data_IF_015174069606
#
_entry.id   IF_015174069606
#
_cell.length_a   1.000
_cell.length_b   1.000
_cell.length_c   1.000
_cell.angle_alpha   90.00
_cell.angle_beta   90.00
_cell.angle_gamma   90.00
#
_symmetry.space_group_name_H-M   'P 1'
#
loop_
_entity.id
_entity.type
_entity.pdbx_description
1 polymer ?
#
# COMPACT_ATOMS: atom_id res chain seq x y z
N UNK A 1 -7.86 1.87 25.32
CA UNK A 1 -7.84 0.48 24.01
C UNK A 1 -7.29 0.98 22.89
N UNK A 2 -7.50 2.25 22.05
CA UNK A 2 -6.91 2.34 20.00
C UNK A 2 -5.79 2.73 20.26
N UNK A 3 -5.13 3.62 21.90
CA UNK A 3 -3.39 4.39 21.51
C UNK A 3 -2.57 2.67 22.45
N UNK A 4 -3.54 2.26 23.16
CA UNK A 4 -2.75 0.99 23.20
C UNK A 4 -2.51 0.16 22.30
N UNK A 5 -3.31 -0.99 21.24
CA UNK A 5 -2.67 -1.51 20.29
C UNK A 5 -2.01 -0.72 19.33
N UNK A 6 -2.28 0.95 19.03
CA UNK A 6 -0.88 2.13 18.36
C UNK A 6 0.42 1.30 18.81
N UNK A 7 0.70 1.39 20.26
CA UNK A 7 1.60 1.20 21.01
C UNK A 7 2.11 -0.55 20.74
N UNK A 8 1.29 -1.29 20.49
CA UNK A 8 1.44 -2.87 20.48
C UNK A 8 1.62 -3.22 19.15
N UNK A 9 1.47 -2.37 17.76
CA UNK A 9 2.10 -2.02 16.47
C UNK A 9 3.66 -1.67 16.39
N UNK A 10 4.65 -3.07 16.08
CA UNK A 10 5.76 -2.92 15.65
C UNK A 10 6.05 -1.97 14.74
N UNK A 11 6.77 -0.60 15.44
CA UNK A 11 7.21 0.64 14.38
C UNK A 11 8.48 0.17 14.02
N UNK A 12 9.21 -0.09 12.79
CA UNK A 12 10.34 0.69 13.15
C UNK A 12 11.54 1.71 12.34
N UNK A 13 11.91 1.87 13.54
CA UNK A 13 12.85 3.32 13.41
C UNK A 13 13.68 3.86 12.36
N UNK A 14 13.42 3.03 11.23
CA UNK A 14 14.31 3.56 10.34
C UNK A 14 13.55 4.41 9.63
N UNK A 15 12.15 4.06 9.77
CA UNK A 15 10.99 4.91 8.79
C UNK A 15 10.62 6.12 9.52
N UNK A 16 10.29 7.06 8.09
CA UNK A 16 8.97 8.49 8.52
C UNK A 16 8.27 8.17 9.89
N UNK A 17 7.54 8.68 10.69
CA UNK A 17 6.23 8.87 11.45
C UNK A 17 5.06 8.41 10.51
N UNK A 18 4.84 9.04 9.50
CA UNK A 18 4.45 8.85 8.41
C UNK A 18 3.81 7.34 8.00
N UNK A 19 5.13 6.70 7.75
CA UNK A 19 4.86 5.22 7.20
C UNK A 19 4.30 4.19 8.18
N UNK A 20 4.48 4.72 9.64
CA UNK A 20 3.87 4.27 10.99
C UNK A 20 2.18 4.36 11.01
N UNK A 21 2.48 5.32 10.36
CA UNK A 21 0.91 5.51 10.38
C UNK A 21 -0.18 5.83 9.42
N UNK A 22 0.05 5.36 8.23
CA UNK A 22 -0.05 4.42 7.37
C UNK A 22 -0.20 3.68 7.18
N UNK A 23 0.86 2.19 7.91
CA UNK A 23 0.44 1.44 8.02
C UNK A 23 -0.45 0.85 9.29
N UNK A 24 -0.65 1.42 10.12
CA UNK A 24 -1.54 1.43 11.16
C UNK A 24 -2.90 1.55 10.78
N UNK A 25 -3.15 2.64 9.87
CA UNK A 25 -4.69 2.81 9.19
C UNK A 25 -5.03 1.78 7.93
N UNK A 26 -3.75 1.12 7.25
CA UNK A 26 -4.23 0.00 6.45
C UNK A 26 -4.26 -1.02 7.08
N UNK A 27 -3.83 -1.48 8.48
CA UNK A 27 -4.48 -2.85 9.51
C UNK A 27 -5.50 -2.35 10.00
N UNK A 28 -6.35 -1.28 10.20
CA UNK A 28 -7.62 -0.74 10.38
C UNK A 28 -8.65 -1.30 8.82
N UNK A 29 -8.08 -0.77 7.99
CA UNK A 29 -8.67 -0.69 6.81
C UNK A 29 -9.25 -2.26 5.97
N UNK A 30 -7.71 -3.01 6.66
CA UNK A 30 -7.11 -4.51 6.12
C UNK A 30 -8.19 -4.83 7.27
N UNK A 31 -8.69 -5.07 8.44
CA UNK A 31 -9.08 -5.52 9.09
C UNK A 31 -8.15 -6.53 10.30
N UNK A 32 -6.82 -6.14 9.75
CA UNK A 32 -5.88 -7.01 10.74
C UNK A 32 -5.64 -5.73 11.93
N UNK A 33 -6.08 -5.45 12.17
CA UNK A 33 -5.92 -4.84 13.57
C UNK A 33 -5.22 -4.89 14.89
N UNK A 34 -6.05 -6.22 14.81
CA UNK A 34 -6.20 -7.00 16.43
C UNK A 34 -4.87 -8.18 16.13
N UNK A 35 -3.94 -8.36 15.11
CA UNK A 35 -2.94 -9.49 14.78
C UNK A 35 -1.60 -9.33 15.34
N UNK A 36 -1.38 -7.83 15.99
CA UNK A 36 0.08 -7.66 17.33
C UNK A 36 -1.00 -8.25 18.65
N UNK A 37 -1.87 -8.81 18.44
CA UNK A 37 -2.28 -9.35 19.72
C UNK A 37 -1.59 -10.74 19.91
N UNK A 38 -1.20 -11.23 20.91
CA UNK A 38 -0.48 -12.34 20.99
C UNK A 38 -1.69 -14.06 21.05
N UNK A 39 -2.57 -13.32 22.15
CA UNK A 39 -3.35 -14.16 22.45
C UNK A 39 -4.93 -14.39 21.60
N UNK A 40 -5.31 -15.65 21.60
CA UNK A 40 -6.36 -15.58 20.67
C UNK A 40 -7.80 -15.35 21.90
N UNK A 41 -9.27 -15.26 21.62
CA UNK A 41 -10.02 -14.51 22.49
C UNK A 41 -10.36 -15.23 23.93
N UNK A 42 -10.27 -16.70 23.74
CA UNK A 42 -10.65 -18.20 24.18
C UNK A 42 -9.56 -18.56 25.10
N UNK A 43 -8.11 -18.05 25.00
CA UNK A 43 -6.79 -18.21 25.89
C UNK A 43 -7.09 -17.48 27.25
N UNK A 44 -7.68 -18.54 27.90
CA UNK A 44 -7.54 -17.62 29.56
C UNK A 44 -6.93 -17.30 30.12
N UNK A 45 -5.72 -18.17 29.86
CA UNK A 45 -4.63 -18.88 31.20
C UNK A 45 -3.15 -19.11 29.98
N UNK A 46 -2.08 -18.82 30.47
CA UNK A 46 -0.55 -19.27 29.87
C UNK A 46 -0.73 -20.32 30.44
N UNK A 47 0.27 -21.30 29.71
CA UNK A 47 1.32 -22.45 30.28
C UNK A 47 1.23 -22.58 31.33
N UNK A 48 1.56 -21.49 32.53
CA UNK A 48 1.73 -22.06 33.71
C UNK A 48 1.01 -21.12 34.58
N UNK A 49 -0.38 -21.49 34.11
CA UNK A 49 -1.54 -21.16 34.79
C UNK A 49 -1.99 -19.88 34.87
N UNK A 50 -1.32 -18.66 34.59
CA UNK A 50 -1.26 -17.49 34.87
C UNK A 50 -2.57 -17.01 34.14
N UNK A 51 -3.35 -15.44 34.75
CA UNK A 51 -4.74 -15.37 34.13
C UNK A 51 -4.49 -14.24 32.80
N UNK A 52 -4.79 -14.48 31.67
CA UNK A 52 -4.03 -13.76 29.93
C UNK A 52 -5.32 -12.53 30.44
N UNK A 53 -4.77 -11.31 30.84
CA UNK A 53 -5.91 -9.98 30.69
C UNK A 53 -6.57 -9.85 29.85
N UNK A 54 -8.03 -9.50 29.33
CA UNK A 54 -8.86 -9.46 28.32
C UNK A 54 -8.17 -8.10 27.20
N UNK A 55 -7.14 -7.26 27.86
CA UNK A 55 -6.47 -6.54 27.09
C UNK A 55 -5.55 -6.64 26.31
N UNK A 56 -4.83 -8.12 26.12
CA UNK A 56 -3.98 -9.01 25.65
C UNK A 56 -4.49 -9.61 24.36
N UNK A 57 -6.08 -10.14 24.37
CA UNK A 57 -6.30 -11.08 23.79
C UNK A 57 -7.05 -10.64 22.59
N UNK A 58 -6.61 -11.28 20.98
CA UNK A 58 -7.96 -11.14 20.48
C UNK A 58 -9.67 -10.83 21.01
N UNK A 59 -10.49 -9.79 19.77
CA UNK A 59 -11.92 -9.76 19.71
C UNK A 59 -12.21 -11.04 19.28
N UNK A 60 -13.43 -11.85 20.04
CA UNK A 60 -13.94 -12.69 19.30
C UNK A 60 -15.01 -12.21 18.27
N UNK A 61 -15.08 -11.06 17.78
CA UNK A 61 -15.92 -10.92 16.94
C UNK A 61 -15.26 -9.97 15.93
N UNK A 62 -14.43 -9.70 14.83
CA UNK A 62 -13.96 -9.26 13.94
C UNK A 62 -15.13 -8.63 12.81
N UNK A 63 -14.98 -7.08 13.46
CA UNK A 63 -16.11 -6.49 11.98
C UNK A 63 -15.59 -5.46 11.42
N UNK A 64 -15.16 -5.66 10.11
CA UNK A 64 -14.31 -4.64 9.15
C UNK A 64 -15.19 -3.78 8.91
N UNK A 65 -15.74 -2.51 9.44
CA UNK A 65 -16.83 -2.29 9.33
C UNK A 65 -16.23 -0.56 8.24
N UNK A 66 -14.87 -0.73 8.70
CA UNK A 66 -13.74 0.59 7.80
C UNK A 66 -14.10 0.19 6.53
N UNK A 67 -13.68 -0.65 6.24
CA UNK A 67 -13.68 -1.24 4.97
C UNK A 67 -15.08 -1.44 4.43
N UNK A 68 -16.09 -1.95 5.13
CA UNK A 68 -17.24 -2.07 4.41
C UNK A 68 -17.79 -0.62 4.04
N UNK A 69 -17.47 0.62 4.81
CA UNK A 69 -17.52 1.82 4.39
C UNK A 69 -16.64 2.61 3.52
N UNK A 70 -15.69 2.02 3.13
CA UNK A 70 -14.86 2.52 2.15
C UNK A 70 -15.42 2.47 0.72
N UNK A 71 -16.04 0.65 0.74
CA UNK A 71 -15.79 -0.23 -0.73
C UNK A 71 -17.11 0.29 -0.92
N UNK A 72 -17.98 0.45 -0.01
CA UNK A 72 -19.56 1.53 -0.38
C UNK A 72 -19.40 2.89 -1.09
N UNK A 73 -18.42 3.43 -0.23
CA UNK A 73 -18.08 4.90 -0.88
C UNK A 73 -17.26 4.78 -2.36
N UNK A 74 -16.72 3.90 -2.06
CA UNK A 74 -15.78 3.57 -3.72
C UNK A 74 -16.51 3.38 -4.92
N UNK A 75 -17.46 2.87 -4.42
CA UNK A 75 -18.44 1.86 -5.45
C UNK A 75 -18.94 2.90 -6.54
N UNK A 76 -19.99 4.23 -5.36
CA UNK A 76 -20.21 5.27 -5.99
C UNK A 76 -19.68 6.40 -6.78
N UNK A 77 -18.54 6.05 -6.98
CA UNK A 77 -17.22 6.99 -7.70
C UNK A 77 -17.24 6.18 -9.22
N UNK A 78 -16.51 4.88 -8.78
CA UNK A 78 -16.08 4.10 -9.80
C UNK A 78 -16.23 2.90 -10.47
N UNK A 79 -17.41 2.67 -9.87
CA UNK A 79 -18.14 1.38 -10.12
C UNK A 79 -19.62 1.55 -11.10
N UNK A 80 -20.18 0.79 -11.75
CA UNK A 80 -21.10 0.39 -12.28
C UNK A 80 -22.31 2.05 -12.61
N UNK A 81 -21.93 1.96 -13.87
CA UNK A 81 -22.32 3.73 -14.25
C UNK A 81 -21.90 5.17 -14.24
N UNK A 82 -20.90 4.62 -13.40
CA UNK A 82 -20.41 6.28 -12.53
C UNK A 82 -18.95 6.43 -12.88
N UNK A 83 -18.58 5.57 -13.89
CA UNK A 83 -16.63 5.67 -14.32
C UNK A 83 -16.97 7.33 -15.31
N UNK A 84 -16.02 8.06 -15.55
CA UNK A 84 -15.85 9.30 -16.10
C UNK A 84 -16.43 8.86 -17.72
N UNK A 85 -17.16 9.24 -18.47
CA UNK A 85 -17.63 8.94 -19.84
C UNK A 85 -15.93 10.01 -20.83
N UNK A 86 -14.75 9.83 -21.02
CA UNK A 86 -14.11 11.10 -22.07
C UNK A 86 -14.78 11.84 -23.15
N UNK A 87 -14.97 13.26 -22.89
CA UNK A 87 -15.36 14.16 -23.75
C UNK A 87 -14.15 14.93 -24.71
N UNK A 88 -14.14 14.74 -25.92
CA UNK A 88 -13.05 15.13 -26.73
C UNK A 88 -13.96 16.33 -28.00
N UNK A 89 -13.23 17.69 -28.22
CA UNK A 89 -14.14 17.89 -29.39
C UNK A 89 -13.58 16.95 -30.78
N UNK A 90 -13.09 16.49 -30.78
CA UNK A 90 -12.63 14.97 -31.56
C UNK A 90 -12.88 14.05 -31.17
N UNK A 91 -13.90 13.43 -32.07
CA UNK A 91 -14.15 12.72 -31.62
C UNK A 91 -13.62 10.91 -31.80
N UNK A 92 -12.86 11.16 -32.62
CA UNK A 92 -11.61 9.79 -32.97
C UNK A 92 -10.78 9.97 -31.46
N UNK A 93 -10.29 11.31 -31.11
CA UNK A 93 -9.58 11.58 -29.23
C UNK A 93 -10.85 10.83 -28.14
N UNK A 94 -11.76 10.45 -28.03
CA UNK A 94 -12.97 10.22 -27.42
C UNK A 94 -13.14 8.66 -27.39
N UNK A 95 -12.91 8.25 -28.86
CA UNK A 95 -12.75 6.81 -28.84
C UNK A 95 -11.47 5.72 -27.94
N UNK A 96 -10.62 7.15 -29.10
CA UNK A 96 -9.13 6.45 -28.10
C UNK A 96 -9.29 6.33 -26.85
N UNK A 97 -9.50 7.09 -26.44
CA UNK A 97 -9.14 7.44 -24.95
C UNK A 97 -10.57 6.08 -24.12
N UNK A 98 -11.65 6.69 -24.61
CA UNK A 98 -12.42 5.07 -24.22
C UNK A 98 -11.59 3.29 -24.28
N UNK A 99 -11.13 3.18 -25.81
CA UNK A 99 -10.04 1.74 -25.56
C UNK A 99 -9.16 1.67 -24.72
N UNK A 100 -8.34 2.88 -24.36
CA UNK A 100 -7.09 2.84 -23.33
C UNK A 100 -7.55 2.67 -22.33
N UNK A 101 -9.10 3.62 -21.91
CA UNK A 101 -9.16 3.21 -20.88
C UNK A 101 -9.69 0.93 -20.48
N UNK A 102 -10.48 1.03 -21.42
CA UNK A 102 -10.93 -0.49 -21.59
C UNK A 102 -9.58 -1.48 -20.84
N UNK A 103 -8.64 -1.03 -22.28
CA UNK A 103 -7.86 -1.83 -22.56
C UNK A 103 -6.69 -1.98 -20.90
N UNK A 104 -6.17 -0.81 -20.54
CA UNK A 104 -5.81 -0.85 -19.20
C UNK A 104 -7.01 -1.30 -18.40
N UNK A 105 -8.06 -1.51 -17.84
CA UNK A 105 -8.62 -1.74 -16.67
C UNK A 105 -8.47 -0.32 -16.28
N UNK A 106 -8.92 0.49 -16.30
CA UNK A 106 -8.19 1.97 -15.39
C UNK A 106 -9.45 2.37 -14.24
N UNK A 107 -10.65 1.69 -14.85
CA UNK A 107 -11.77 1.49 -13.45
C UNK A 107 -11.19 0.46 -12.37
N UNK A 108 -11.27 -0.65 -12.48
CA UNK A 108 -10.39 -1.55 -11.53
C UNK A 108 -9.48 -1.03 -10.58
N UNK A 109 -8.18 -0.12 -11.32
CA UNK A 109 -7.25 0.80 -11.33
C UNK A 109 -7.67 1.69 -10.03
N UNK A 110 -8.34 2.47 -10.85
CA UNK A 110 -9.25 3.61 -9.78
C UNK A 110 -9.82 2.82 -8.36
N UNK A 111 -10.83 2.21 -8.80
CA UNK A 111 -11.11 1.22 -7.04
C UNK A 111 -10.56 1.02 -6.72
N UNK A 112 -9.49 0.30 -6.91
CA UNK A 112 -7.77 -0.26 -5.92
C UNK A 112 -7.43 1.20 -5.43
N UNK A 113 -6.88 2.43 -5.87
CA UNK A 113 -6.43 3.70 -5.85
C UNK A 113 -7.46 4.45 -4.84
N UNK A 114 -8.52 4.13 -4.84
CA UNK A 114 -9.28 4.87 -4.11
C UNK A 114 -9.87 4.13 -2.65
N UNK A 115 -9.61 2.86 -2.90
CA UNK A 115 -9.97 2.17 -1.50
C UNK A 115 -8.41 2.35 -0.58
N UNK A 116 -7.10 2.02 -1.33
CA UNK A 116 -6.10 2.51 -0.60
C UNK A 116 -5.72 3.96 -0.27
N UNK A 117 -6.39 4.66 -0.75
CA UNK A 117 -6.16 6.13 -1.08
C UNK A 117 -7.10 6.35 0.80
N UNK A 118 -8.18 5.44 1.18
CA UNK A 118 -9.28 5.61 2.15
C UNK A 118 -8.28 6.74 3.20
N UNK A 119 -6.78 5.72 3.41
CA UNK A 119 -5.85 5.75 4.31
C UNK A 119 -4.96 7.12 4.32
N UNK A 120 -5.44 8.11 3.65
CA UNK A 120 -5.07 9.37 3.32
C UNK A 120 -3.95 9.55 2.41
N UNK A 121 -3.26 8.10 1.56
CA UNK A 121 -2.38 8.34 0.37
C UNK A 121 -2.65 7.40 -0.53
N UNK A 122 -2.79 8.16 -1.81
CA UNK A 122 -3.14 6.98 -2.84
C UNK A 122 -1.91 7.77 -4.07
N UNK A 123 -1.36 6.45 -4.75
CA UNK A 123 -0.26 6.66 -5.55
C UNK A 123 -0.45 5.70 -7.24
N UNK A 124 -0.97 6.46 -8.23
CA UNK A 124 -0.78 5.79 -9.40
C UNK A 124 0.52 5.83 -10.06
N UNK A 125 0.78 4.50 -10.72
CA UNK A 125 2.10 4.43 -11.21
C UNK A 125 1.40 4.55 -12.86
N UNK A 126 1.59 5.13 -13.93
CA UNK A 126 1.32 4.72 -15.39
C UNK A 126 2.68 4.37 -16.04
N UNK A 127 2.74 3.56 -17.10
CA UNK A 127 3.67 3.11 -17.76
C UNK A 127 3.72 2.58 -18.99
N UNK A 128 4.47 2.81 -20.14
CA UNK A 128 4.06 2.46 -21.37
C UNK A 128 4.97 1.23 -21.89
N UNK A 129 4.88 0.10 -21.99
CA UNK A 129 5.65 -0.98 -22.33
C UNK A 129 5.42 -1.69 -23.33
N UNK A 130 6.01 -1.72 -24.77
CA UNK A 130 5.81 -2.41 -26.09
C UNK A 130 4.28 -1.30 -26.51
N UNK A 131 4.33 -0.61 -26.58
CA UNK A 131 3.17 0.37 -26.74
C UNK A 131 1.79 -0.29 -26.68
N UNK A 132 2.13 -0.48 -25.14
CA UNK A 132 0.79 -0.70 -24.51
C UNK A 132 0.78 0.06 -23.06
N UNK A 133 -0.78 0.74 -22.68
CA UNK A 133 -0.60 1.48 -20.98
C UNK A 133 -0.85 0.69 -20.15
N UNK A 134 -0.54 1.33 -19.30
CA UNK A 134 -0.72 -0.18 -17.67
C UNK A 134 -0.29 1.58 -16.86
N UNK A 135 -1.57 1.02 -15.71
CA UNK A 135 -2.04 1.79 -14.49
C UNK A 135 -1.54 0.73 -13.52
N UNK A 136 -0.92 1.17 -12.51
CA UNK A 136 -1.16 0.43 -11.05
C UNK A 136 -1.28 1.55 -9.97
N UNK A 137 -2.39 1.03 -9.06
CA UNK A 137 -2.40 2.08 -7.59
C UNK A 137 -1.16 1.12 -6.70
N UNK A 138 0.02 2.02 -6.45
CA UNK A 138 1.05 1.40 -5.39
C UNK A 138 0.95 1.88 -4.21
N UNK A 139 1.35 1.11 -2.95
CA UNK A 139 1.42 1.00 -1.64
C UNK A 139 2.16 2.34 -1.39
N UNK A 140 1.39 2.67 -0.05
CA UNK A 140 1.69 4.40 -0.26
C UNK A 140 2.84 4.54 1.24
N UNK A 141 2.60 3.28 2.32
CA UNK A 141 3.55 3.13 3.15
C UNK A 141 5.14 3.59 3.19
N UNK A 142 5.60 3.54 2.15
CA UNK A 142 7.04 3.65 1.42
C UNK A 142 7.23 4.13 0.14
N UNK A 143 6.51 4.65 0.07
CA UNK A 143 6.63 6.39 -0.48
C UNK A 143 6.81 7.11 -0.17
N UNK A 144 8.04 7.45 -0.57
CA UNK A 144 8.48 9.53 -0.44
C UNK A 144 8.57 9.95 -1.44
N UNK A 145 7.62 11.34 -1.73
CA UNK A 145 7.43 11.85 -2.86
C UNK A 145 8.98 13.45 -2.48
N UNK A 146 9.53 13.54 -3.25
CA UNK A 146 10.66 14.99 -3.01
C UNK A 146 9.15 15.88 -4.34
N UNK A 147 9.19 17.31 -3.55
CA UNK A 147 8.08 18.50 -4.71
C UNK A 147 9.79 19.26 -4.84
N UNK A 148 9.73 19.79 -5.97
CA UNK A 148 10.75 21.15 -6.45
C UNK A 148 10.49 22.09 -5.08
N UNK A 149 11.75 23.10 -5.12
CA UNK A 149 12.13 23.86 -4.02
C UNK A 149 11.14 24.79 -4.67
N UNK A 150 11.72 24.58 -5.91
CA UNK A 150 11.11 26.15 -6.75
C UNK A 150 9.77 26.36 -7.29
N UNK A 151 9.30 25.22 -7.08
CA UNK A 151 7.93 24.96 -7.44
C UNK A 151 6.93 24.02 -6.73
N UNK A 152 6.43 24.26 -5.40
CA UNK A 152 5.88 22.79 -4.24
C UNK A 152 4.63 21.89 -4.72
N UNK A 153 4.16 22.55 -6.04
CA UNK A 153 2.94 21.96 -6.96
C UNK A 153 3.88 20.50 -7.45
N UNK A 154 4.95 21.19 -8.37
CA UNK A 154 5.70 20.19 -9.06
C UNK A 154 6.38 18.88 -8.03
N UNK A 155 5.74 17.51 -8.63
CA UNK A 155 6.60 16.41 -8.23
C UNK A 155 7.32 16.38 -9.23
N UNK A 156 9.09 16.49 -7.99
CA UNK A 156 10.42 15.53 -8.57
C UNK A 156 10.97 14.56 -8.94
N UNK A 157 10.56 13.90 -7.74
CA UNK A 157 11.00 12.63 -7.91
C UNK A 157 9.66 11.85 -6.58
N UNK A 158 9.88 10.31 -6.68
CA UNK A 158 9.43 9.58 -5.65
C UNK A 158 10.32 8.33 -5.22
N UNK A 159 10.76 8.05 -4.15
CA UNK A 159 11.11 7.16 -3.95
C UNK A 159 10.70 6.14 -3.03
N UNK A 160 10.75 4.82 -3.00
CA UNK A 160 10.16 3.63 -2.40
C UNK A 160 10.92 2.79 -2.28
N UNK A 161 11.34 3.16 -0.57
CA UNK A 161 12.12 2.07 0.19
C UNK A 161 11.74 1.37 0.93
N UNK A 162 12.22 0.13 1.22
CA UNK A 162 11.39 -0.78 1.93
C UNK A 162 12.29 -1.91 2.72
N UNK A 163 12.18 -2.46 3.65
CA UNK A 163 13.16 -3.73 4.20
C UNK A 163 12.51 -4.56 3.41
N UNK A 164 13.41 -6.30 2.87
CA UNK A 164 12.94 -7.20 2.12
C UNK A 164 13.77 -8.30 2.72
N UNK A 165 13.25 -9.32 3.21
CA UNK A 165 14.46 -10.77 3.20
C UNK A 165 15.06 -10.83 2.19
N UNK A 166 16.35 -11.35 2.67
CA UNK A 166 17.45 -11.77 1.51
C UNK A 166 16.83 -13.21 0.81
N UNK A 167 15.74 -13.95 1.36
CA UNK A 167 15.54 -15.37 0.64
C UNK A 167 14.40 -14.75 0.05
N UNK A 168 13.31 -13.73 -0.17
CA UNK A 168 12.66 -13.01 -0.63
C UNK A 168 12.87 -12.41 -1.91
N UNK A 169 13.95 -11.80 -1.73
CA UNK A 169 14.78 -11.23 -2.71
C UNK A 169 15.36 -12.57 -4.10
N UNK A 170 16.40 -12.96 -3.00
CA UNK A 170 16.63 -14.16 -3.89
C UNK A 170 15.78 -14.81 -4.64
N UNK A 171 14.48 -15.34 -4.23
CA UNK A 171 13.17 -16.00 -5.00
C UNK A 171 12.77 -14.78 -6.05
N UNK A 172 13.06 -13.29 -6.18
CA UNK A 172 13.05 -12.62 -7.50
C UNK A 172 14.62 -12.54 -7.93
N UNK A 173 15.37 -13.52 -7.56
CA UNK A 173 16.61 -13.50 -8.86
C UNK A 173 17.76 -12.94 -8.40
N UNK A 174 17.63 -12.11 -7.48
CA UNK A 174 18.71 -11.02 -6.83
C UNK A 174 19.67 -12.15 -6.35
N UNK A 175 21.19 -12.22 -6.71
CA UNK A 175 22.05 -12.88 -6.04
C UNK A 175 22.18 -12.71 -4.32
N UNK A 176 21.89 -13.34 -3.69
CA UNK A 176 22.21 -13.07 -1.89
C UNK A 176 22.74 -14.30 -1.78
N UNK A 177 24.09 -14.22 -1.01
CA UNK A 177 24.37 -15.25 -0.34
C UNK A 177 23.88 -15.91 0.45
N UNK A 178 24.06 -17.64 0.89
CA UNK A 178 23.13 -18.46 1.61
C UNK A 178 23.47 -17.55 3.10
N UNK A 179 24.02 -17.11 3.49
CA UNK A 179 24.58 -16.88 4.96
C UNK A 179 23.61 -15.71 5.14
N UNK A 180 23.31 -14.51 4.90
CA UNK A 180 22.61 -14.01 4.23
C UNK A 180 20.75 -13.68 3.90
N UNK A 181 20.58 -15.01 3.51
CA UNK A 181 19.38 -15.01 3.11
C UNK A 181 17.97 -14.80 4.21
N UNK A 182 18.57 -14.63 5.67
CA UNK A 182 17.17 -13.74 6.74
C UNK A 182 17.88 -13.09 7.11
N UNK A 183 18.95 -11.96 7.08
CA UNK A 183 18.70 -11.04 6.80
C UNK A 183 17.99 -9.66 6.10
N UNK A 184 17.56 -8.88 6.70
CA UNK A 184 16.68 -8.04 6.20
C UNK A 184 18.20 -6.29 5.16
N UNK A 185 17.50 -6.84 3.94
CA UNK A 185 17.91 -5.95 2.65
C UNK A 185 17.10 -4.41 2.41
N UNK A 186 18.13 -3.38 2.25
CA UNK A 186 17.10 -2.49 2.02
C UNK A 186 17.07 -2.46 0.61
N UNK A 187 15.60 -2.65 -0.02
CA UNK A 187 15.10 -2.34 -1.53
C UNK A 187 15.29 -0.91 -1.92
N UNK A 188 15.23 -0.62 -2.74
CA UNK A 188 14.85 1.05 -3.05
C UNK A 188 14.74 0.92 -5.01
N UNK A 189 13.56 2.20 -5.51
CA UNK A 189 12.94 2.07 -6.60
C UNK A 189 13.12 3.96 -6.40
N UNK A 190 13.21 4.18 -7.39
CA UNK A 190 13.34 6.01 -7.47
C UNK A 190 12.53 6.00 -8.86
N UNK A 191 11.54 6.93 -9.08
CA UNK A 191 10.73 7.47 -10.20
C UNK A 191 11.44 9.34 -10.02
N UNK A 192 11.67 9.62 -11.52
CA UNK A 192 11.70 10.74 -11.55
C UNK A 192 11.60 11.13 -12.84
N UNK A 193 11.39 12.07 -13.76
CA UNK A 193 10.75 12.84 -14.95
C UNK A 193 11.28 12.11 -16.16
N UNK A 194 12.81 11.52 -15.83
CA UNK A 194 13.72 11.08 -16.89
C UNK A 194 13.49 8.99 -16.71
N UNK A 195 13.14 8.95 -15.65
CA UNK A 195 13.60 7.04 -15.80
C UNK A 195 12.55 6.62 -14.36
N UNK A 196 12.51 5.44 -14.50
CA UNK A 196 13.03 4.98 -13.05
C UNK A 196 13.90 3.62 -13.00
N UNK A 197 14.47 4.04 -11.90
CA UNK A 197 15.85 3.47 -11.57
C UNK A 197 15.75 2.82 -10.14
N UNK A 198 16.42 1.48 -10.36
CA UNK A 198 16.47 0.22 -9.70
C UNK A 198 17.61 -0.04 -8.85
N UNK A 199 17.56 0.00 -7.88
CA UNK A 199 18.85 -0.19 -7.06
C UNK A 199 19.05 -1.35 -6.61
N UNK A 200 20.58 -2.21 -6.59
CA UNK A 200 20.46 -3.58 -5.80
C UNK A 200 20.87 -3.27 -4.70
N UNK A 201 19.55 -4.27 -4.12
CA UNK A 201 19.59 -4.21 -2.74
C UNK A 201 21.07 -4.26 -1.62
N UNK A 202 20.96 -3.47 -0.83
CA UNK A 202 21.93 -3.62 0.57
C UNK A 202 21.69 -3.96 1.48
N UNK A 203 22.66 -4.41 2.78
CA UNK A 203 22.00 -4.71 4.18
C UNK A 203 22.41 -3.09 5.09
#
# INVERSE_FOLDING_TARGET
MLKTLQQAMATDRDYPARTARVQWLESVLNGSLYDCLPHEFHEEQELDGAYVPLSKRRPSVRYNLCRIIVNDSVSMLFSEGHFPTPKADDEGTAEALGKVIADSKLNEVMVDAATRGAVGAAAILMRVLNNRVFFCALPTAYLMPSWRKDAPDVLESVTEQYKVRGDVLAAQGYSIPDADKNSMYWFRRVWDSAAETWYVPWL
#
